data_IF_874470014116
#
_entry.id   IF_874470014116
#
_cell.length_a   1.000
_cell.length_b   1.000
_cell.length_c   1.000
_cell.angle_alpha   90.00
_cell.angle_beta   90.00
_cell.angle_gamma   90.00
#
_symmetry.space_group_name_H-M   'P 1'
#
loop_
_entity.id
_entity.type
_entity.pdbx_description
1 polymer ?
#
# COMPACT_ATOMS: atom_id res chain seq x y z
N UNK A 1 5.07 3.12 24.28
CA UNK A 1 4.98 2.13 23.33
C UNK A 1 4.58 2.64 22.04
N UNK A 2 4.88 2.21 20.91
CA UNK A 2 4.11 2.70 19.23
C UNK A 2 5.17 3.07 18.28
N UNK A 3 6.52 1.83 18.03
CA UNK A 3 6.98 2.19 16.82
C UNK A 3 6.65 0.94 15.70
N UNK A 4 6.07 -0.17 16.46
CA UNK A 4 5.31 -0.63 15.78
C UNK A 4 3.79 -0.92 15.11
N UNK A 5 3.64 -1.32 13.64
CA UNK A 5 2.93 -1.61 13.09
C UNK A 5 2.44 -2.95 12.54
N UNK A 6 1.64 -3.79 13.03
CA UNK A 6 0.85 -4.85 12.63
C UNK A 6 -0.26 -4.15 11.34
N UNK A 7 0.25 -4.80 10.28
CA UNK A 7 -1.03 -5.09 9.44
C UNK A 7 -1.10 -6.25 9.10
N UNK A 8 -2.68 -6.50 8.58
CA UNK A 8 -2.88 -8.04 7.95
C UNK A 8 -4.36 -7.71 6.55
N UNK A 9 -4.03 -7.64 5.54
CA UNK A 9 -5.44 -7.58 4.55
C UNK A 9 -5.25 -8.84 4.27
N UNK A 10 -6.73 -8.69 3.98
CA UNK A 10 -7.95 -10.30 3.98
C UNK A 10 -8.91 -9.99 2.94
N UNK A 11 -9.29 -10.93 2.19
CA UNK A 11 -9.84 -10.65 0.59
C UNK A 11 -11.10 -11.51 1.06
N UNK A 12 -12.53 -11.45 0.66
CA UNK A 12 -13.28 -12.14 0.61
C UNK A 12 -14.03 -12.01 -0.92
N UNK A 13 -14.11 -13.29 -1.62
CA UNK A 13 -14.85 -12.79 -3.13
C UNK A 13 -16.39 -13.91 -3.15
N UNK A 14 -17.31 -13.36 -3.06
CA UNK A 14 -18.81 -14.09 -3.60
C UNK A 14 -19.18 -13.88 -4.66
N UNK A 15 -19.05 -14.56 -5.75
CA UNK A 15 -20.01 -14.56 -6.91
C UNK A 15 -20.92 -15.48 -7.02
N UNK A 16 -22.63 -14.69 -7.04
CA UNK A 16 -23.54 -15.76 -7.16
C UNK A 16 -24.32 -15.46 -8.44
N UNK A 17 -23.92 -16.41 -9.50
CA UNK A 17 -24.79 -16.58 -10.80
C UNK A 17 -25.99 -17.63 -10.81
N UNK A 18 -26.90 -17.69 -11.55
CA UNK A 18 -28.38 -18.52 -11.19
C UNK A 18 -28.19 -20.04 -11.29
N UNK A 19 -26.73 -20.27 -12.03
CA UNK A 19 -26.25 -22.14 -11.74
C UNK A 19 -24.79 -22.21 -10.66
N UNK A 20 -24.11 -20.98 -10.23
CA UNK A 20 -23.04 -21.13 -9.70
C UNK A 20 -23.27 -20.30 -8.55
N UNK A 21 -22.49 -20.83 -7.45
CA UNK A 21 -22.53 -19.91 -6.46
C UNK A 21 -21.17 -20.32 -6.26
N UNK A 22 -20.00 -19.35 -6.04
CA UNK A 22 -18.63 -19.68 -5.75
C UNK A 22 -18.49 -18.25 -4.39
N UNK A 23 -17.54 -19.21 -3.34
CA UNK A 23 -16.84 -18.10 -2.49
C UNK A 23 -15.93 -18.70 -1.85
N UNK A 24 -14.88 -17.72 -2.15
CA UNK A 24 -13.52 -17.66 -1.70
C UNK A 24 -12.96 -16.74 -0.64
N UNK A 25 -12.24 -16.83 -0.15
CA UNK A 25 -12.15 -16.33 1.02
C UNK A 25 -10.25 -16.62 1.65
N UNK A 26 -9.76 -15.72 1.76
CA UNK A 26 -8.42 -15.91 2.49
C UNK A 26 -7.43 -14.48 3.23
N UNK A 27 -6.77 -14.74 3.94
CA UNK A 27 -5.64 -13.61 3.80
C UNK A 27 -4.73 -13.95 3.26
N UNK A 28 -4.40 -12.49 2.98
CA UNK A 28 -3.80 -12.17 1.53
C UNK A 28 -2.12 -12.31 2.25
N UNK A 29 -2.02 -11.37 3.01
CA UNK A 29 -0.59 -11.02 3.83
C UNK A 29 -0.63 -10.45 5.17
N UNK A 30 0.26 -10.83 6.04
CA UNK A 30 0.34 -10.76 7.39
C UNK A 30 1.80 -9.79 8.03
N UNK A 31 2.27 -8.41 7.91
CA UNK A 31 3.19 -8.18 7.82
C UNK A 31 3.07 -6.96 9.49
N UNK A 32 4.91 -6.90 9.68
CA UNK A 32 4.71 -6.14 10.87
C UNK A 32 5.84 -5.40 10.38
N UNK A 33 5.93 -3.82 10.63
CA UNK A 33 6.37 -2.76 10.26
C UNK A 33 6.84 -2.04 11.35
N UNK A 34 7.88 -0.98 11.20
CA UNK A 34 8.43 -0.10 12.39
C UNK A 34 9.46 0.86 11.10
N UNK A 35 9.01 1.87 11.12
CA UNK A 35 9.85 3.60 10.48
C UNK A 35 11.00 3.75 11.43
N UNK A 36 12.41 3.62 10.88
CA UNK A 36 13.61 4.10 11.72
C UNK A 36 13.97 5.20 11.14
N UNK A 37 13.29 6.49 11.54
CA UNK A 37 13.86 8.25 10.61
C UNK A 37 15.41 8.31 11.03
N UNK A 38 16.27 7.69 12.07
CA UNK A 38 17.61 7.75 12.12
C UNK A 38 18.40 7.96 10.82
N UNK A 39 17.87 6.47 9.61
CA UNK A 39 18.26 5.79 8.66
C UNK A 39 17.03 6.28 7.48
N UNK A 40 15.98 6.96 7.88
CA UNK A 40 15.25 7.30 6.72
C UNK A 40 14.82 6.04 5.64
N UNK A 41 14.70 4.40 6.97
CA UNK A 41 14.29 3.35 6.33
C UNK A 41 13.02 2.70 7.13
N UNK A 42 12.51 1.82 6.47
CA UNK A 42 11.66 1.55 7.16
C UNK A 42 11.87 -0.21 7.47
N UNK A 43 11.92 -0.73 8.32
CA UNK A 43 12.24 -2.19 8.43
C UNK A 43 10.80 -2.57 8.62
N UNK A 44 10.44 -4.18 8.00
CA UNK A 44 8.95 -4.91 7.71
C UNK A 44 9.49 -6.35 8.28
N UNK A 45 8.58 -6.80 8.62
CA UNK A 45 8.63 -8.60 9.31
C UNK A 45 7.72 -9.22 8.55
N UNK A 46 7.49 -9.92 8.30
CA UNK A 46 6.44 -11.09 7.58
C UNK A 46 6.20 -11.69 6.53
N UNK A 47 5.24 -11.26 6.08
CA UNK A 47 4.83 -11.85 4.76
C UNK A 47 4.57 -10.50 4.06
N UNK A 48 5.58 -10.15 2.95
CA UNK A 48 5.51 -8.80 1.77
C UNK A 48 6.03 -8.95 0.54
N UNK A 49 5.61 -8.38 -0.44
CA UNK A 49 6.10 -8.47 -1.92
C UNK A 49 7.56 -7.63 -1.80
N UNK A 50 8.39 -8.38 -2.88
CA UNK A 50 9.68 -7.45 -3.00
C UNK A 50 9.13 -6.84 -4.28
N UNK A 51 8.94 -5.53 -4.37
CA UNK A 51 9.59 -4.85 -5.62
C UNK A 51 10.95 -4.54 -5.90
N UNK A 52 11.42 -4.57 -7.00
CA UNK A 52 13.15 -4.09 -7.04
C UNK A 52 12.46 -3.67 -8.48
N UNK A 53 13.15 -2.31 -9.50
CA UNK A 53 13.22 -2.27 -11.16
C UNK A 53 13.84 -2.89 -11.55
N UNK A 54 14.67 -4.05 -11.09
CA UNK A 54 16.22 -4.66 -11.61
C UNK A 54 15.51 -6.05 -11.53
N UNK A 55 14.16 -6.70 -10.57
CA UNK A 55 14.35 -8.26 -10.58
C UNK A 55 12.40 -8.32 -10.28
N UNK A 56 12.12 -9.39 -11.07
CA UNK A 56 10.64 -9.89 -10.71
C UNK A 56 10.07 -9.50 -9.55
N UNK A 57 9.23 -9.28 -9.22
CA UNK A 57 8.32 -9.37 -7.84
C UNK A 57 8.16 -10.04 -7.32
N UNK A 58 8.15 -10.72 -6.18
CA UNK A 58 8.04 -12.17 -5.86
C UNK A 58 7.83 -11.67 -4.56
N UNK A 59 6.62 -12.90 -4.12
CA UNK A 59 5.92 -12.98 -2.59
C UNK A 59 7.18 -13.64 -1.33
N UNK A 60 7.76 -13.10 -0.21
CA UNK A 60 8.44 -13.79 0.36
C UNK A 60 7.72 -13.56 2.20
N UNK A 61 8.17 -14.52 2.82
CA UNK A 61 8.05 -14.59 4.01
C UNK A 61 9.42 -14.23 4.88
N UNK A 62 9.65 -12.65 5.29
CA UNK A 62 11.12 -12.82 5.75
C UNK A 62 11.38 -11.39 6.38
N UNK A 63 12.33 -10.71 6.67
CA UNK A 63 12.96 -9.22 7.20
C UNK A 63 13.20 -8.84 6.19
N UNK A 64 12.76 -7.45 6.45
CA UNK A 64 13.21 -6.55 4.89
C UNK A 64 13.78 -5.08 5.63
N UNK A 65 15.10 -4.68 4.85
CA UNK A 65 14.88 -3.30 5.43
C UNK A 65 15.27 -2.53 4.34
N UNK A 66 13.91 -1.54 3.93
CA UNK A 66 14.03 -0.63 2.70
C UNK A 66 14.26 1.33 2.94
N UNK A 67 14.77 2.10 2.42
CA UNK A 67 14.91 3.43 2.29
C UNK A 67 13.31 3.82 1.84
N UNK A 68 12.72 4.88 2.46
CA UNK A 68 11.42 5.08 2.59
C UNK A 68 11.60 6.61 1.95
N UNK A 69 11.63 7.15 1.29
CA UNK A 69 12.21 9.00 0.27
C UNK A 69 10.60 9.99 0.79
N UNK A 70 9.94 9.38 1.49
CA UNK A 70 8.39 9.83 2.39
C UNK A 70 8.92 10.45 3.67
N UNK A 71 10.09 9.76 4.26
CA UNK A 71 11.10 10.04 5.37
C UNK A 71 11.99 11.74 5.01
N UNK A 72 11.85 11.65 3.69
CA UNK A 72 12.86 13.30 3.50
C UNK A 72 12.27 14.11 3.54
N UNK A 73 12.56 15.25 3.80
CA UNK A 73 12.14 16.58 3.93
C UNK A 73 11.77 16.98 2.56
N UNK A 74 10.01 17.58 3.02
CA UNK A 74 9.14 17.76 1.76
C UNK A 74 10.44 18.52 0.69
N UNK A 75 11.26 19.60 0.65
CA UNK A 75 12.17 20.05 -0.18
C UNK A 75 12.48 19.36 -1.49
N UNK A 76 12.80 18.30 -1.00
CA UNK A 76 13.25 17.20 -1.84
C UNK A 76 12.46 15.90 -2.24
N UNK A 77 10.94 15.57 -2.03
CA UNK A 77 10.08 15.17 -1.77
C UNK A 77 9.43 15.86 -3.18
N UNK A 78 9.22 15.59 -4.61
CA UNK A 78 9.05 15.55 -5.62
C UNK A 78 7.88 16.46 -5.43
N UNK A 79 7.49 17.37 -6.08
CA UNK A 79 6.06 18.21 -5.75
C UNK A 79 4.52 17.38 -6.47
N UNK A 80 3.77 17.29 -5.67
CA UNK A 80 2.56 16.81 -6.09
C UNK A 80 1.77 18.01 -5.98
N UNK A 81 0.89 18.05 -7.37
CA UNK A 81 -0.14 19.05 -7.29
C UNK A 81 -1.41 19.38 -6.43
N UNK A 82 -1.66 20.05 -5.90
CA UNK A 82 -2.74 20.28 -5.13
C UNK A 82 -3.88 20.53 -6.00
N UNK A 83 -5.00 19.89 -6.39
CA UNK A 83 -5.96 20.32 -6.99
C UNK A 83 -7.12 20.74 -6.24
N UNK A 84 -7.42 21.89 -6.03
CA UNK A 84 -8.56 22.32 -5.58
C UNK A 84 -9.11 22.93 -6.08
N UNK A 85 -10.67 22.69 -6.11
CA UNK A 85 -11.80 23.31 -6.47
C UNK A 85 -13.08 23.74 -5.68
N UNK A 86 -14.23 24.33 -6.25
CA UNK A 86 -15.19 24.38 -5.47
C UNK A 86 -16.52 24.23 -6.25
N UNK A 87 -17.43 23.04 -5.70
CA UNK A 87 -18.63 22.34 -6.04
C UNK A 87 -19.61 23.58 -5.26
N UNK A 88 -20.55 23.82 -5.79
CA UNK A 88 -21.98 24.41 -5.39
C UNK A 88 -22.85 23.72 -5.01
N UNK A 89 -22.44 22.70 -5.59
CA UNK A 89 -24.01 21.15 -5.25
C UNK A 89 -23.34 20.09 -4.97
N UNK A 90 -23.75 18.88 -4.95
CA UNK A 90 -23.20 17.69 -4.45
C UNK A 90 -23.04 17.15 -6.09
N UNK A 91 -21.56 16.51 -5.91
CA UNK A 91 -20.72 16.48 -7.37
C UNK A 91 -19.91 15.51 -7.00
N UNK A 92 -19.48 14.47 -8.32
CA UNK A 92 -18.94 13.49 -7.93
C UNK A 92 -17.09 13.83 -8.89
N UNK A 93 -16.15 13.71 -8.50
CA UNK A 93 -14.76 13.89 -8.91
C UNK A 93 -14.42 13.17 -9.51
N UNK A 94 -14.03 13.18 -10.96
CA UNK A 94 -13.68 11.89 -11.46
C UNK A 94 -11.82 12.42 -11.81
N UNK A 95 -10.84 11.86 -11.87
CA UNK A 95 -9.66 12.48 -12.14
C UNK A 95 -8.78 11.32 -12.61
N UNK A 96 -8.67 11.56 -13.74
CA UNK A 96 -8.10 10.42 -14.98
C UNK A 96 -6.67 11.18 -15.06
N UNK A 97 -5.51 10.40 -15.40
CA UNK A 97 -4.23 10.85 -15.80
C UNK A 97 -3.93 9.64 -16.44
N UNK A 98 -3.68 10.19 -18.39
CA UNK A 98 -3.58 9.12 -19.02
C UNK A 98 -4.61 8.35 -19.50
N UNK A 99 -5.67 8.71 -19.66
CA UNK A 99 -6.57 7.90 -20.57
C UNK A 99 -7.82 6.68 -19.97
#
# INVERSE_FOLDING_TARGET
AGAWRLRSDYQLNKTDSEDNHDQSGGISRTYLFRPLPQLGSKLTLGETDFSSNIFDGFSYTGAALASDDRMLPWELRGYAPQISGIAQTNATVTISQSG
#
